data_IF_448795755477
#
_entry.id   IF_448795755477
#
_cell.length_a   1.000
_cell.length_b   1.000
_cell.length_c   1.000
_cell.angle_alpha   90.00
_cell.angle_beta   90.00
_cell.angle_gamma   90.00
#
_symmetry.space_group_name_H-M   'P 1'
#
loop_
_entity.id
_entity.type
_entity.pdbx_description
1 polymer ?
#
# COMPACT_ATOMS: atom_id res chain seq x y z
N UNK A 1 4.28 0.05 15.21
CA UNK A 1 3.34 -1.01 14.98
C UNK A 1 3.51 -1.62 13.41
N UNK A 2 3.50 -3.07 14.19
CA UNK A 2 4.12 -3.94 13.09
C UNK A 2 2.98 -4.50 12.26
N UNK A 3 1.89 -3.83 11.54
CA UNK A 3 0.86 -3.88 10.88
C UNK A 3 0.75 -5.19 9.84
N UNK A 4 1.98 -5.53 9.18
CA UNK A 4 2.34 -6.29 8.00
C UNK A 4 2.99 -7.75 8.72
N UNK A 5 3.71 -7.52 9.80
CA UNK A 5 4.06 -9.25 10.49
C UNK A 5 2.79 -9.40 11.80
N UNK A 6 1.79 -8.69 11.97
CA UNK A 6 0.45 -9.15 12.68
C UNK A 6 -0.12 -10.00 11.37
N UNK A 7 -0.25 -9.85 10.03
CA UNK A 7 -1.15 -10.30 9.60
C UNK A 7 -0.30 -11.66 8.67
N UNK A 8 1.16 -11.61 8.51
CA UNK A 8 1.85 -12.76 8.42
C UNK A 8 1.96 -13.93 9.56
N UNK A 9 1.67 -13.42 11.26
CA UNK A 9 1.72 -14.31 12.40
C UNK A 9 0.46 -14.67 12.63
N UNK A 10 -0.46 -14.15 11.77
CA UNK A 10 -2.03 -14.84 12.24
C UNK A 10 -2.34 -15.20 10.77
N UNK A 11 -1.63 -15.35 10.02
CA UNK A 11 -1.57 -16.33 8.38
C UNK A 11 -0.98 -17.41 8.80
N UNK A 12 0.19 -17.47 9.44
CA UNK A 12 1.04 -18.32 10.02
C UNK A 12 0.48 -19.05 11.16
N UNK A 13 -0.25 -19.13 11.62
CA UNK A 13 -1.45 -19.84 13.03
C UNK A 13 -2.72 -19.86 12.22
N UNK A 14 -3.13 -19.43 11.76
CA UNK A 14 -4.47 -19.95 10.96
C UNK A 14 -4.31 -20.83 9.74
N UNK A 15 -3.55 -22.08 9.22
CA UNK A 15 -3.24 -22.67 8.72
C UNK A 15 -4.33 -23.40 7.68
N UNK A 16 -5.73 -23.33 8.69
CA UNK A 16 -6.64 -23.91 8.26
C UNK A 16 -7.23 -22.70 6.97
N UNK A 17 -7.15 -21.54 7.27
CA UNK A 17 -8.18 -20.58 6.37
C UNK A 17 -6.82 -20.02 5.25
N UNK A 18 -7.10 -19.94 4.33
CA UNK A 18 -7.04 -19.71 2.71
C UNK A 18 -5.81 -18.74 2.86
N UNK A 19 -4.52 -18.92 2.74
CA UNK A 19 -3.49 -17.40 2.37
C UNK A 19 -4.80 -15.98 1.29
N UNK A 20 -5.43 -16.17 0.82
CA UNK A 20 -6.05 -15.22 -0.13
C UNK A 20 -7.00 -14.18 0.78
N UNK A 21 -7.48 -15.01 2.40
CA UNK A 21 -8.76 -13.85 2.90
C UNK A 21 -7.81 -13.49 4.16
N UNK A 22 -5.98 -13.37 4.35
CA UNK A 22 -5.37 -12.61 4.84
C UNK A 22 -5.02 -11.03 3.91
N UNK A 23 -5.17 -9.92 4.45
CA UNK A 23 -4.74 -8.91 3.96
C UNK A 23 -4.78 -7.90 5.36
N UNK A 24 -3.51 -7.08 5.00
CA UNK A 24 -3.15 -5.92 5.65
C UNK A 24 -3.50 -4.16 5.09
N UNK A 25 -3.87 -3.96 5.91
CA UNK A 25 -5.17 -2.61 5.10
C UNK A 25 -3.84 -0.94 4.71
N UNK A 26 -3.70 -1.10 3.31
CA UNK A 26 -2.94 0.01 2.98
C UNK A 26 -4.24 0.79 2.52
N UNK A 27 -5.09 1.23 2.49
CA UNK A 27 -6.13 2.09 2.33
C UNK A 27 -5.79 3.35 2.43
N UNK A 28 -5.80 3.93 3.95
CA UNK A 28 -5.30 4.47 4.68
C UNK A 28 -4.59 5.79 3.90
N UNK A 29 -3.11 5.26 3.31
CA UNK A 29 -1.80 5.36 3.07
C UNK A 29 -2.11 6.04 1.31
N UNK A 30 -3.18 5.33 0.73
CA UNK A 30 -3.60 5.04 -0.71
C UNK A 30 -4.25 6.15 -0.63
N UNK A 31 -5.88 6.43 0.41
CA UNK A 31 -6.45 7.35 0.69
C UNK A 31 -5.32 9.16 0.30
N UNK A 32 -4.32 8.53 1.21
CA UNK A 32 -3.34 9.99 1.66
C UNK A 32 -2.56 10.46 0.26
N UNK A 33 -2.15 9.31 -0.73
CA UNK A 33 -1.52 9.32 -1.86
C UNK A 33 -2.31 10.12 -2.93
N UNK A 34 -3.62 9.87 -3.05
CA UNK A 34 -4.90 10.48 -3.77
C UNK A 34 -5.20 11.63 -3.60
N UNK A 35 -5.11 12.11 -2.07
CA UNK A 35 -5.43 13.53 -1.50
C UNK A 35 -4.08 14.44 -1.94
N UNK A 36 -2.98 13.90 -1.51
CA UNK A 36 -1.80 14.94 -2.19
C UNK A 36 -1.82 15.05 -3.66
N UNK A 37 -2.26 14.31 -4.22
CA UNK A 37 -2.26 13.96 -5.38
C UNK A 37 -3.67 15.29 -6.30
N UNK A 38 -4.59 14.59 -5.70
CA UNK A 38 -5.72 16.08 -6.04
C UNK A 38 -5.29 17.00 -5.71
N UNK A 39 -4.80 17.54 -4.71
CA UNK A 39 -4.19 18.64 -4.55
C UNK A 39 -3.07 19.29 -5.08
N UNK A 40 -2.35 18.61 -5.49
CA UNK A 40 -1.02 19.34 -6.81
C UNK A 40 -1.82 19.50 -7.69
N UNK A 41 -2.68 18.94 -8.12
CA UNK A 41 -3.16 18.54 -9.70
C UNK A 41 -4.19 19.86 -9.55
N UNK A 42 -5.15 20.14 -8.40
CA UNK A 42 -5.94 21.24 -8.65
C UNK A 42 -7.40 20.17 -9.00
N UNK A 43 -7.83 18.68 -8.83
CA UNK A 43 -9.12 17.66 -9.46
C UNK A 43 -9.71 17.48 -8.58
N UNK A 44 -10.82 16.85 -8.44
CA UNK A 44 -10.96 15.98 -7.47
C UNK A 44 -10.47 14.68 -7.10
N UNK A 45 -10.48 14.20 -5.96
CA UNK A 45 -10.07 12.45 -5.39
C UNK A 45 -11.23 11.33 -6.00
N UNK A 46 -12.14 11.78 -6.84
CA UNK A 46 -12.93 11.09 -7.52
C UNK A 46 -12.36 10.90 -9.17
N UNK A 47 -11.84 11.95 -9.29
CA UNK A 47 -10.76 12.13 -11.29
C UNK A 47 -9.86 11.45 -11.12
N UNK A 48 -9.26 10.85 -9.83
CA UNK A 48 -7.90 9.96 -10.46
C UNK A 48 -8.64 8.58 -9.71
N UNK A 49 -7.74 7.76 -10.88
CA UNK A 49 -7.60 6.53 -10.84
C UNK A 49 -5.96 5.61 -10.40
N UNK A 50 -5.86 4.86 -10.37
CA UNK A 50 -4.57 3.68 -11.03
C UNK A 50 -3.55 4.35 -9.86
N UNK A 51 -3.48 5.09 -8.40
CA UNK A 51 -2.67 5.20 -7.62
C UNK A 51 -2.07 3.68 -6.95
N UNK A 52 -0.99 3.92 -6.61
CA UNK A 52 -0.11 2.83 -6.10
C UNK A 52 0.53 3.47 -4.64
N UNK A 53 0.82 2.56 -3.69
CA UNK A 53 1.51 2.63 -2.68
C UNK A 53 2.55 1.47 -2.33
N UNK A 54 3.86 1.26 -2.84
CA UNK A 54 4.22 0.40 -2.55
C UNK A 54 4.86 -0.15 -1.16
N UNK A 55 4.98 -1.51 -0.97
CA UNK A 55 6.29 -1.68 0.29
C UNK A 55 4.95 -2.30 1.81
N UNK A 56 5.83 -1.40 2.38
CA UNK A 56 5.38 -1.89 4.14
C UNK A 56 4.57 -0.81 4.67
N UNK A 57 4.11 -0.48 5.98
CA UNK A 57 3.68 0.37 6.55
C UNK A 57 4.14 1.32 7.63
N UNK A 58 5.37 1.48 6.90
CA UNK A 58 6.89 2.37 7.71
C UNK A 58 7.46 3.54 6.70
N UNK A 59 8.31 4.14 7.15
CA UNK A 59 8.81 5.04 6.29
C UNK A 59 9.59 5.15 4.77
N UNK A 60 9.50 3.60 4.45
CA UNK A 60 10.42 2.93 3.34
C UNK A 60 9.02 2.98 2.74
N UNK A 61 7.68 2.83 2.69
CA UNK A 61 6.47 2.99 1.79
C UNK A 61 6.78 3.82 0.51
N UNK A 62 6.23 3.68 -0.14
CA UNK A 62 6.21 4.55 -1.44
C UNK A 62 5.01 4.96 -2.50
N UNK A 63 4.58 5.86 -2.54
CA UNK A 63 3.73 6.50 -2.97
C UNK A 63 4.19 6.22 -4.71
N UNK A 64 3.05 6.17 -5.89
CA UNK A 64 3.94 5.59 -6.80
C UNK A 64 2.47 6.40 -8.14
N UNK A 65 3.14 7.24 -8.91
CA UNK A 65 2.06 8.47 -9.94
C UNK A 65 2.32 7.45 -11.60
N UNK A 66 3.68 6.71 -11.21
CA UNK A 66 3.77 6.02 -12.71
C UNK A 66 2.46 6.06 -13.59
N UNK A 67 1.70 5.21 -13.25
CA UNK A 67 0.14 4.95 -13.76
C UNK A 67 -1.31 5.42 -13.32
N UNK A 68 -0.86 6.46 -12.51
CA UNK A 68 -2.12 7.74 -12.45
C UNK A 68 -2.47 8.04 -13.66
N UNK A 69 -3.57 8.11 -13.22
CA UNK A 69 -4.53 8.84 -14.54
C UNK A 69 -5.53 9.84 -13.60
N UNK A 70 -5.92 10.88 -14.55
CA UNK A 70 -6.71 12.27 -14.77
C UNK A 70 -7.64 11.69 -15.10
N UNK A 71 -9.12 11.85 -15.19
CA UNK A 71 -9.89 11.33 -15.72
C UNK A 71 -10.11 10.37 -16.95
N UNK A 72 -9.29 9.21 -16.62
CA UNK A 72 -8.91 8.43 -17.41
C UNK A 72 -7.68 8.87 -18.40
N UNK A 73 -7.05 9.97 -18.64
CA UNK A 73 -5.38 10.11 -18.61
C UNK A 73 -4.17 10.00 -18.25
N UNK A 74 -3.17 9.70 -18.24
CA UNK A 74 -2.42 9.45 -18.20
C UNK A 74 -1.63 10.81 -17.09
N UNK A 75 -1.24 10.98 -15.95
CA UNK A 75 -1.23 11.68 -15.43
C UNK A 75 0.35 12.05 -14.47
N UNK A 76 1.37 10.76 -15.08
CA UNK A 76 2.68 10.32 -14.20
C UNK A 76 3.74 12.13 -14.64
N UNK A 77 3.36 12.75 -16.03
CA UNK A 77 4.40 13.84 -16.26
C UNK A 77 3.80 14.78 -15.61
N UNK A 78 2.42 15.02 -15.28
CA UNK A 78 1.96 16.27 -14.41
C UNK A 78 2.81 16.40 -13.18
N UNK A 79 3.60 15.74 -12.59
CA UNK A 79 4.44 16.37 -11.38
C UNK A 79 5.58 16.51 -11.21
N UNK A 80 5.90 17.14 -11.20
CA UNK A 80 7.90 17.44 -10.55
C UNK A 80 8.60 16.99 -10.06
N UNK A 81 9.77 16.21 -10.92
CA UNK A 81 10.30 15.02 -10.17
C UNK A 81 11.05 15.68 -8.54
N UNK A 82 10.84 16.81 -8.44
CA UNK A 82 11.76 17.32 -6.98
C UNK A 82 10.56 17.10 -6.45
N UNK A 83 9.43 17.77 -6.27
CA UNK A 83 8.08 17.59 -5.77
C UNK A 83 7.58 16.05 -5.18
N UNK A 84 8.22 15.27 -6.13
CA UNK A 84 8.09 13.31 -5.68
C UNK A 84 8.39 12.90 -4.84
N UNK A 85 9.86 13.63 -5.06
CA UNK A 85 11.05 13.00 -4.04
C UNK A 85 11.15 13.85 -2.52
N UNK A 86 11.15 14.77 -2.65
CA UNK A 86 11.26 15.80 -1.68
C UNK A 86 10.11 16.29 -1.04
N UNK A 87 8.51 15.83 -1.44
CA UNK A 87 7.89 16.56 -0.44
C UNK A 87 6.27 14.99 -0.79
N UNK A 88 6.05 14.66 -1.80
CA UNK A 88 5.10 13.53 -1.89
C UNK A 88 5.45 12.38 -1.10
N UNK A 89 6.33 11.88 -1.45
CA UNK A 89 6.78 10.22 -1.05
C UNK A 89 6.85 10.45 0.24
N UNK A 90 7.64 11.47 0.77
CA UNK A 90 8.13 11.50 2.74
C UNK A 90 6.67 11.53 3.73
N UNK A 91 6.24 12.76 2.83
CA UNK A 91 4.89 12.93 3.69
C UNK A 91 4.11 12.45 4.22
N UNK A 92 3.83 11.55 2.70
CA UNK A 92 2.59 10.21 2.40
C UNK A 92 3.00 9.29 3.56
N UNK A 93 4.79 8.76 3.85
CA UNK A 93 5.37 7.70 4.44
C UNK A 93 4.75 8.04 5.84
N UNK A 94 5.27 9.42 6.31
CA UNK A 94 5.18 10.06 7.25
C UNK A 94 3.96 10.44 8.30
N UNK A 95 2.93 10.57 7.17
CA UNK A 95 1.91 11.59 7.86
C UNK A 95 1.42 10.98 8.78
N UNK A 96 1.48 9.11 9.37
CA UNK A 96 1.16 9.14 10.78
C UNK A 96 1.40 9.57 11.84
N UNK A 97 3.10 9.43 12.07
CA UNK A 97 3.98 9.80 12.64
C UNK A 97 3.25 11.20 13.00
N UNK A 98 3.31 12.39 12.25
CA UNK A 98 3.18 13.66 12.39
C UNK A 98 1.89 13.83 12.67
N UNK A 99 0.98 13.21 12.78
CA UNK A 99 -0.53 12.81 13.27
C UNK A 99 -0.59 12.73 14.84
N UNK A 100 0.36 11.58 14.99
CA UNK A 100 0.49 11.27 16.73
C UNK A 100 1.43 12.09 17.22
N UNK A 101 1.88 12.89 16.77
CA UNK A 101 2.81 14.34 17.23
C UNK A 101 2.19 15.61 17.35
N UNK A 102 0.92 15.84 16.69
CA UNK A 102 0.32 17.02 16.67
C UNK A 102 -0.75 16.62 17.50
N UNK A 103 -1.66 15.50 18.08
CA UNK A 103 -3.04 15.14 18.38
C UNK A 103 -2.51 14.26 20.14
N UNK A 104 -1.47 13.83 19.70
CA UNK A 104 -1.15 12.72 20.96
C UNK A 104 -1.53 11.36 20.76
N UNK A 105 -2.50 11.29 19.63
CA UNK A 105 -2.55 10.00 19.67
C UNK A 105 -3.23 9.74 17.88
N UNK A 106 -3.24 8.45 17.53
CA UNK A 106 -3.52 7.83 16.28
C UNK A 106 -4.62 8.57 15.93
N UNK A 107 -4.29 8.59 14.39
CA UNK A 107 -5.43 8.91 13.34
C UNK A 107 -6.87 7.82 13.37
N UNK A 108 -8.05 8.19 14.75
CA UNK A 108 -9.19 7.11 14.31
C UNK A 108 -9.99 7.12 13.23
N UNK A 109 -10.38 8.17 12.77
CA UNK A 109 -11.66 8.40 12.24
C UNK A 109 -11.06 8.07 10.29
N UNK A 110 -9.94 8.18 10.64
CA UNK A 110 -9.80 8.30 9.00
C UNK A 110 -9.04 6.57 8.79
N UNK A 111 -8.29 6.21 9.63
CA UNK A 111 -7.96 4.89 9.76
C UNK A 111 -9.24 3.75 9.40
N UNK A 112 -10.49 3.91 10.40
CA UNK A 112 -11.42 3.52 10.12
C UNK A 112 -12.30 3.68 8.79
N UNK A 113 -12.38 5.19 8.24
CA UNK A 113 -12.65 4.96 6.82
C UNK A 113 -11.62 4.11 5.74
N UNK A 114 -10.47 4.34 6.24
CA UNK A 114 -10.13 3.27 5.28
C UNK A 114 -10.17 1.76 5.50
N UNK A 115 -10.42 1.18 6.54
CA UNK A 115 -10.79 0.24 6.59
C UNK A 115 -12.05 -0.72 6.16
N UNK A 116 -13.11 0.13 6.42
CA UNK A 116 -14.32 0.18 5.55
C UNK A 116 -14.43 0.31 4.46
N UNK A 117 -13.57 1.42 3.62
CA UNK A 117 -13.25 1.56 1.91
C UNK A 117 -13.14 0.16 1.47
N UNK A 118 -11.58 -0.77 2.32
CA UNK A 118 -11.16 -1.33 1.76
C UNK A 118 -12.07 -2.89 1.71
N UNK A 119 -12.89 -3.14 2.89
CA UNK A 119 -13.91 -4.02 2.75
C UNK A 119 -14.68 -3.69 1.88
N UNK A 120 -15.61 -2.17 1.66
CA UNK A 120 -15.98 -2.46 0.39
C UNK A 120 -15.75 -2.76 -0.69
N UNK A 121 -14.82 -2.31 -0.74
CA UNK A 121 -13.83 -3.00 -2.02
C UNK A 121 -14.01 -4.19 -2.29
N UNK A 122 -13.33 -4.88 -1.53
CA UNK A 122 -13.19 -6.64 -1.30
C UNK A 122 -14.55 -7.13 -2.00
N UNK A 123 -15.70 -6.49 -1.04
CA UNK A 123 -16.93 -7.25 -1.05
C UNK A 123 -17.81 -6.89 -2.73
N UNK A 124 -17.80 -5.54 -2.98
CA UNK A 124 -18.31 -4.95 -3.87
C UNK A 124 -17.37 -4.89 -5.28
N UNK A 125 -16.27 -5.53 -5.07
CA UNK A 125 -15.71 -5.24 -6.42
C UNK A 125 -14.60 -3.70 -6.20
N UNK A 126 -13.55 -3.35 -7.08
CA UNK A 126 -13.20 -2.46 -7.60
C UNK A 126 -13.45 -1.54 -8.49
N UNK A 127 -14.14 -0.20 -8.57
CA UNK A 127 -14.31 0.38 -9.79
C UNK A 127 -13.67 0.00 -11.03
N UNK A 128 -14.49 -0.12 -12.47
CA UNK A 128 -13.86 -0.84 -13.19
C UNK A 128 -12.73 0.15 -13.74
N UNK A 129 -11.53 -0.54 -14.37
CA UNK A 129 -10.47 0.66 -14.96
C UNK A 129 -9.89 1.01 -13.52
N UNK A 130 -10.00 0.68 -12.42
CA UNK A 130 -9.11 1.07 -11.26
C UNK A 130 -8.63 0.00 -10.58
N UNK A 131 -7.79 0.37 -9.34
CA UNK A 131 -7.12 -0.50 -8.59
C UNK A 131 -6.64 0.40 -7.08
N UNK A 132 -6.66 -0.39 -6.22
CA UNK A 132 -6.47 -0.03 -4.62
C UNK A 132 -5.45 -0.92 -4.30
N UNK A 133 -4.40 0.24 -3.59
CA UNK A 133 -3.32 -0.57 -3.26
C UNK A 133 -3.99 -1.76 -1.50
N UNK A 134 -3.02 -3.02 -1.97
CA UNK A 134 -3.68 -3.90 -0.72
C UNK A 134 -2.20 -4.48 0.05
N UNK A 135 -2.05 -5.12 1.04
CA UNK A 135 -0.72 -5.76 1.60
C UNK A 135 -1.59 -6.90 1.60
N UNK A 136 -1.14 -7.97 0.53
CA UNK A 136 -0.96 -9.56 0.48
C UNK A 136 0.31 -10.15 0.79
N UNK A 137 -0.05 -11.72 1.30
CA UNK A 137 1.21 -12.64 1.15
C UNK A 137 1.81 -12.50 -0.02
N UNK A 138 3.34 -12.61 -0.41
CA UNK A 138 3.88 -12.36 -1.35
C UNK A 138 4.01 -13.41 -2.14
N UNK A 139 3.67 -13.49 -3.56
CA UNK A 139 3.96 -14.49 -4.44
C UNK A 139 5.27 -14.73 -5.32
N UNK A 140 6.04 -13.86 -5.34
CA UNK A 140 7.27 -13.54 -5.74
C UNK A 140 6.97 -12.75 -7.17
N UNK A 141 5.45 -12.14 -7.38
CA UNK A 141 5.36 -11.15 -8.47
C UNK A 141 6.07 -9.99 -7.65
N UNK A 142 6.85 -9.12 -9.10
CA UNK A 142 7.83 -8.07 -9.21
C UNK A 142 9.09 -8.10 -8.21
N UNK A 143 9.66 -9.42 -7.66
CA UNK A 143 10.02 -9.82 -7.31
C UNK A 143 10.54 -9.49 -6.08
N UNK A 144 9.28 -9.70 -5.60
CA UNK A 144 9.03 -9.49 -3.67
C UNK A 144 9.71 -10.81 -3.45
N UNK A 145 10.23 -10.98 -2.32
CA UNK A 145 10.32 -12.42 -1.60
C UNK A 145 9.41 -12.69 -1.29
N UNK A 146 8.90 -14.15 -1.09
CA UNK A 146 7.83 -14.93 -0.50
C UNK A 146 8.12 -14.63 0.80
N UNK A 147 6.92 -14.73 1.54
CA UNK A 147 7.19 -14.98 3.39
C UNK A 147 7.15 -13.71 3.70
N UNK A 148 6.57 -12.32 2.89
CA UNK A 148 6.60 -11.29 3.41
C UNK A 148 5.06 -10.64 2.97
N UNK A 149 4.47 -10.11 4.02
CA UNK A 149 2.85 -9.19 3.51
C UNK A 149 3.38 -7.90 3.24
N UNK A 150 3.08 -7.80 1.37
CA UNK A 150 3.53 -6.57 0.54
C UNK A 150 2.52 -5.81 0.02
N UNK A 151 2.62 -4.43 0.61
CA UNK A 151 1.57 -3.44 -0.44
C UNK A 151 1.77 -3.26 -1.72
N UNK A 152 1.03 -3.91 -2.84
CA UNK A 152 0.50 -3.99 -4.12
C UNK A 152 -0.49 -3.00 -4.57
N UNK A 153 -0.40 -3.17 -6.32
CA UNK A 153 -2.11 -2.81 -6.60
C UNK A 153 -2.92 -3.65 -6.68
N UNK A 154 -4.36 -4.03 -6.60
CA UNK A 154 -4.98 -4.75 -6.28
C UNK A 154 -6.10 -4.54 -7.28
N UNK A 155 -7.13 -5.66 -7.80
CA UNK A 155 -8.37 -5.46 -8.29
C UNK A 155 -9.35 -6.20 -7.42
N UNK A 156 -10.49 -6.57 -7.20
CA UNK A 156 -11.30 -7.21 -6.97
C UNK A 156 -12.95 -6.99 -7.44
N UNK A 157 -13.02 -8.19 -7.91
CA UNK A 157 -14.64 -8.69 -8.57
C UNK A 157 -15.28 -8.71 -7.24
N UNK A 158 -15.33 -8.72 -6.19
CA UNK A 158 -16.40 -9.56 -4.87
C UNK A 158 -15.75 -10.78 -4.16
N UNK A 159 -15.30 -11.42 -5.49
CA UNK A 159 -14.55 -12.73 -4.73
C UNK A 159 -13.26 -12.54 -3.76
N UNK A 160 -12.54 -11.97 -4.21
CA UNK A 160 -11.27 -11.94 -3.32
C UNK A 160 -9.97 -10.72 -4.31
N UNK A 161 -9.07 -10.85 -3.60
CA UNK A 161 -8.04 -9.70 -3.99
C UNK A 161 -7.32 -10.34 -5.61
N UNK A 162 -7.34 -9.73 -6.42
CA UNK A 162 -6.25 -10.01 -7.15
C UNK A 162 -5.31 -8.97 -7.70
N UNK A 163 -3.87 -9.22 -7.63
CA UNK A 163 -3.04 -8.50 -7.58
C UNK A 163 -2.87 -7.62 -9.27
N UNK A 164 -2.71 -6.94 -9.52
CA UNK A 164 -2.34 -5.84 -10.63
C UNK A 164 -1.21 -6.86 -11.21
N UNK A 165 -0.60 -7.61 -12.62
CA UNK A 165 0.18 -7.93 -12.96
C UNK A 165 0.98 -6.99 -14.12
N UNK A 166 2.15 -7.59 -14.71
CA UNK A 166 2.72 -6.99 -15.64
C UNK A 166 2.87 -5.60 -15.46
N UNK A 167 2.76 -4.84 -14.69
CA UNK A 167 3.45 -3.46 -14.69
C UNK A 167 4.86 -3.19 -14.75
N UNK A 168 5.23 -2.59 -15.54
CA UNK A 168 6.94 -2.15 -16.15
C UNK A 168 7.19 -1.21 -14.65
N UNK A 169 8.40 -1.66 -14.34
CA UNK A 169 8.90 -1.35 -12.87
C UNK A 169 10.24 -0.68 -13.19
N UNK A 170 10.77 0.64 -13.40
CA UNK A 170 11.64 1.57 -13.59
C UNK A 170 12.95 1.02 -12.53
N UNK A 171 14.36 1.04 -12.85
CA UNK A 171 15.14 0.68 -11.91
C UNK A 171 14.93 1.72 -10.60
N UNK A 172 14.54 2.98 -10.53
CA UNK A 172 14.73 3.05 -9.37
C UNK A 172 13.18 3.29 -8.40
N UNK A 173 12.30 2.56 -9.27
CA UNK A 173 11.57 2.05 -8.19
C UNK A 173 11.48 0.71 -7.75
N UNK A 174 12.18 -0.23 -8.63
CA UNK A 174 12.71 -1.52 -8.00
C UNK A 174 13.79 -1.08 -6.91
N UNK A 175 15.26 -0.30 -6.93
CA UNK A 175 15.74 0.07 -5.59
C UNK A 175 14.94 0.91 -4.49
N UNK A 176 13.86 1.31 -4.37
CA UNK A 176 12.82 1.55 -3.38
C UNK A 176 12.00 0.65 -2.83
N UNK A 177 11.51 -0.66 -3.88
CA UNK A 177 10.79 -1.45 -3.73
C UNK A 177 11.44 -3.33 -2.76
N UNK A 178 13.02 -2.81 -3.00
CA UNK A 178 14.34 -3.74 -2.51
C UNK A 178 14.51 -3.21 -1.30
N UNK A 179 14.33 -2.15 -0.79
CA UNK A 179 14.81 -1.11 0.30
C UNK A 179 13.35 -1.65 1.30
N UNK A 180 11.97 -1.09 0.86
CA UNK A 180 11.19 -1.70 1.80
C UNK A 180 11.10 -3.03 1.90
N UNK A 181 11.35 -3.83 0.99
CA UNK A 181 11.01 -5.57 1.06
C UNK A 181 12.09 -5.75 2.38
N UNK A 182 13.70 -5.27 2.27
CA UNK A 182 14.39 -5.73 3.27
C UNK A 182 14.17 -5.22 5.02
N UNK A 183 13.56 -4.06 4.96
CA UNK A 183 12.60 -3.55 5.98
C UNK A 183 11.57 -4.61 6.82
N UNK A 184 10.81 -5.05 5.83
CA UNK A 184 9.97 -6.17 5.95
C UNK A 184 10.74 -7.53 6.21
N UNK A 185 11.45 -7.54 5.60
CA UNK A 185 12.48 -8.98 6.51
C UNK A 185 13.57 -9.51 7.27
N UNK A 186 13.68 -7.71 7.66
CA UNK A 186 14.26 -7.40 8.87
C UNK A 186 13.28 -7.76 10.06
N UNK A 187 11.70 -6.96 9.99
CA UNK A 187 10.97 -6.87 10.73
C UNK A 187 10.29 -8.45 10.98
N UNK A 188 9.96 -9.60 10.03
CA UNK A 188 10.34 -10.73 9.50
C UNK A 188 11.02 -11.76 10.64
N UNK A 189 12.05 -11.27 10.60
CA UNK A 189 13.39 -12.01 11.19
C UNK A 189 13.34 -11.70 12.57
N UNK A 190 13.09 -10.59 13.41
CA UNK A 190 13.04 -10.56 14.52
C UNK A 190 11.42 -11.28 14.88
N UNK A 191 10.92 -11.31 14.47
CA UNK A 191 9.17 -12.18 14.63
C UNK A 191 9.88 -13.87 15.05
N UNK A 192 10.59 -14.06 14.01
CA UNK A 192 11.10 -15.60 13.96
C UNK A 192 12.28 -15.63 15.24
N UNK A 193 13.00 -14.59 15.86
CA UNK A 193 13.81 -15.10 17.10
C UNK A 193 12.81 -14.35 18.04
N UNK A 194 11.97 -14.54 17.91
CA UNK A 194 11.13 -14.83 19.43
C UNK A 194 9.63 -15.47 19.22
N UNK A 195 10.02 -16.44 18.31
CA UNK A 195 9.51 -17.80 18.10
C UNK A 195 8.03 -17.53 17.98
N UNK A 196 7.46 -16.44 17.18
CA UNK A 196 6.15 -16.18 16.72
C UNK A 196 6.09 -16.52 15.34
N UNK A 197 6.77 -16.92 14.89
CA UNK A 197 6.95 -17.70 13.51
C UNK A 197 7.97 -18.79 13.33
N UNK A 198 7.24 -20.06 13.14
CA UNK A 198 8.17 -21.34 12.91
C UNK A 198 9.26 -21.10 11.94
#
# INVERSE_FOLDING_TARGET
MYKRQNCLILNHYAADIPDDRFTAMMRLDHNRALSMASKKLGVAVSDLTNMTVWGNHANTQFPDVTYLKVKGEAAADKFDKSWLTDEFIPKVAMRGGEIIKVRGASSAASAATGAITHMRDWYQGTPKGDWVTVALPSDGSYGIPEGLVYGVPCTSDGSGWQRVKDLEISAAQAERMKTTAEDLESERDAVKKLGLLG
#
